data_IF_850284095650
#
_entry.id   IF_850284095650
#
_cell.length_a   1.000
_cell.length_b   1.000
_cell.length_c   1.000
_cell.angle_alpha   90.00
_cell.angle_beta   90.00
_cell.angle_gamma   90.00
#
_symmetry.space_group_name_H-M   'P 1'
#
loop_
_entity.id
_entity.type
_entity.pdbx_description
1 polymer ?
#
# COMPACT_ATOMS: atom_id res chain seq x y z
N UNK A 1 -1.31 -23.48 -0.48
CA UNK A 1 -0.87 -22.51 0.82
C UNK A 1 -0.29 -20.89 0.21
N UNK A 2 -1.10 -19.87 0.44
CA UNK A 2 -0.44 -18.71 -0.17
C UNK A 2 0.60 -18.56 0.61
N UNK A 3 1.69 -18.70 -0.85
CA UNK A 3 3.28 -18.43 -0.46
C UNK A 3 3.77 -17.22 0.46
N UNK A 4 4.52 -16.73 1.62
CA UNK A 4 4.99 -15.93 1.63
C UNK A 4 5.79 -15.95 0.89
N UNK A 5 6.09 -14.86 -0.42
CA UNK A 5 7.01 -14.49 -0.88
C UNK A 5 7.49 -13.05 -0.26
N UNK A 6 8.82 -13.69 0.21
CA UNK A 6 9.77 -12.78 0.61
C UNK A 6 9.30 -11.51 1.31
N UNK A 7 9.39 -11.08 2.33
CA UNK A 7 8.38 -10.35 3.15
C UNK A 7 8.81 -8.66 3.20
N UNK A 8 10.54 -8.73 2.95
CA UNK A 8 10.88 -6.99 2.65
C UNK A 8 10.59 -6.67 0.72
N UNK A 9 10.55 -7.32 0.37
CA UNK A 9 10.68 -6.98 -1.57
C UNK A 9 9.55 -6.84 -2.04
N UNK A 10 8.72 -7.57 -1.96
CA UNK A 10 7.59 -7.54 -2.29
C UNK A 10 6.39 -6.67 -1.77
N UNK A 11 7.05 -5.94 -0.28
CA UNK A 11 5.97 -4.62 0.18
C UNK A 11 6.58 -3.33 -1.11
N UNK A 12 7.69 -3.24 -1.00
CA UNK A 12 8.40 -2.17 -2.09
C UNK A 12 7.57 -2.24 -3.19
N UNK A 13 7.36 -3.07 -3.57
CA UNK A 13 6.81 -3.48 -5.00
C UNK A 13 5.51 -3.05 -4.95
N UNK A 14 4.43 -3.30 -4.13
CA UNK A 14 3.24 -2.94 -4.06
C UNK A 14 3.11 -1.46 -3.59
N UNK A 15 4.08 -1.21 -2.61
CA UNK A 15 4.04 0.35 -2.76
C UNK A 15 4.09 1.37 -4.34
N UNK A 16 5.04 1.04 -4.80
CA UNK A 16 5.53 1.53 -5.75
C UNK A 16 4.26 1.48 -7.19
N UNK A 17 3.60 0.09 -6.97
CA UNK A 17 2.22 -0.13 -7.41
C UNK A 17 0.94 1.00 -7.09
N UNK A 18 0.75 0.90 -5.44
CA UNK A 18 0.03 1.38 -4.93
C UNK A 18 -0.05 3.03 -5.59
N UNK A 19 1.25 3.90 -5.78
CA UNK A 19 1.60 5.25 -5.25
C UNK A 19 1.30 5.69 -6.46
N UNK A 20 1.84 4.86 -7.61
CA UNK A 20 1.44 5.02 -9.05
C UNK A 20 0.52 5.27 -8.99
N UNK A 21 -0.94 4.24 -8.80
CA UNK A 21 -2.50 4.07 -8.67
C UNK A 21 -3.19 5.54 -8.18
N UNK A 22 -2.53 6.04 -7.24
CA UNK A 22 -2.95 6.78 -6.76
C UNK A 22 -2.40 8.28 -6.89
N UNK A 23 -1.65 8.24 -7.88
CA UNK A 23 -0.97 9.57 -8.87
C UNK A 23 -1.78 9.38 -10.13
N UNK A 24 -2.12 8.81 -10.35
CA UNK A 24 -3.00 8.36 -11.69
C UNK A 24 -4.62 8.72 -11.25
N UNK A 25 -4.80 8.02 -9.97
CA UNK A 25 -6.00 8.56 -9.67
C UNK A 25 -6.49 10.29 -9.74
N UNK A 26 -7.58 10.60 -10.40
CA UNK A 26 -7.86 12.16 -9.95
C UNK A 26 -8.51 12.14 -8.31
N UNK A 27 -7.56 13.56 -8.31
CA UNK A 27 -8.22 14.30 -6.78
C UNK A 27 -9.37 13.83 -6.18
N UNK A 28 -9.75 12.79 -5.37
CA UNK A 28 -11.20 12.73 -5.07
C UNK A 28 -10.80 11.70 -3.75
N UNK A 29 -12.46 11.72 -2.72
CA UNK A 29 -12.35 10.56 -1.57
C UNK A 29 -11.27 9.76 -1.74
N UNK A 30 -11.08 8.56 -3.08
CA UNK A 30 -10.84 7.87 -3.60
C UNK A 30 -9.06 7.95 -2.83
N UNK A 31 -8.70 8.95 -3.85
CA UNK A 31 -6.92 9.47 -3.53
C UNK A 31 -6.52 9.91 -2.14
N UNK A 32 -7.79 10.11 -1.37
CA UNK A 32 -7.68 10.91 0.38
C UNK A 32 -7.39 9.10 1.14
N UNK A 33 -8.38 8.71 0.81
CA UNK A 33 -8.32 7.29 1.42
C UNK A 33 -6.97 6.64 1.10
N UNK A 34 -6.68 6.07 -0.30
CA UNK A 34 -5.52 5.77 -0.52
C UNK A 34 -4.45 6.63 -0.26
N UNK A 35 -4.17 7.57 -0.02
CA UNK A 35 -3.12 8.44 0.89
C UNK A 35 -3.21 8.07 2.25
N UNK A 36 -3.88 8.29 2.94
CA UNK A 36 -4.12 7.92 4.28
C UNK A 36 -3.38 6.59 4.59
N UNK A 37 -4.12 5.27 3.84
CA UNK A 37 -3.46 4.12 3.95
C UNK A 37 -2.38 3.85 3.65
N UNK A 38 -1.47 4.44 2.20
CA UNK A 38 -0.35 4.60 2.12
C UNK A 38 0.94 5.03 3.16
N UNK A 39 0.27 6.30 3.63
CA UNK A 39 1.39 7.06 4.65
C UNK A 39 1.29 5.72 6.04
N UNK A 40 -0.14 4.97 6.58
CA UNK A 40 0.14 4.15 7.88
C UNK A 40 1.41 2.68 7.04
N UNK A 41 1.58 2.16 5.78
CA UNK A 41 2.34 1.34 4.69
C UNK A 41 3.32 1.84 5.31
N UNK A 42 3.99 3.30 4.75
CA UNK A 42 5.47 3.68 4.69
C UNK A 42 6.02 3.45 5.96
N UNK A 43 4.78 3.95 7.34
CA UNK A 43 5.21 4.32 8.82
C UNK A 43 5.36 2.29 9.04
N UNK A 44 4.43 1.22 9.08
CA UNK A 44 4.55 0.21 9.10
C UNK A 44 5.79 -0.51 8.60
N UNK A 45 6.00 -0.02 6.82
CA UNK A 45 7.47 -0.36 6.73
C UNK A 45 8.22 -0.09 7.33
N UNK A 46 9.05 1.70 7.62
CA UNK A 46 9.91 1.60 8.64
C UNK A 46 9.99 0.83 10.03
N UNK A 47 8.79 0.29 10.68
CA UNK A 47 8.83 -0.43 11.66
C UNK A 47 9.58 -1.88 11.18
N UNK A 48 9.67 -2.67 10.25
CA UNK A 48 9.77 -3.43 9.28
C UNK A 48 8.66 -4.16 10.18
N UNK A 49 7.42 -3.81 9.89
CA UNK A 49 6.32 -4.74 10.06
C UNK A 49 5.39 -4.86 8.57
N UNK A 50 5.97 -5.68 7.92
CA UNK A 50 5.43 -6.00 6.63
C UNK A 50 3.98 -6.85 6.39
N UNK A 51 3.94 -7.30 7.73
CA UNK A 51 2.81 -7.67 7.64
C UNK A 51 1.24 -6.52 7.42
N UNK A 52 1.53 -5.42 8.58
CA UNK A 52 0.63 -4.18 8.99
C UNK A 52 0.78 -3.42 7.24
N UNK A 53 2.05 -3.33 6.66
CA UNK A 53 2.01 -2.60 5.57
C UNK A 53 1.67 -3.03 3.96
N UNK A 54 1.30 -4.77 4.19
CA UNK A 54 1.11 -5.34 2.87
C UNK A 54 -0.68 -4.89 3.01
N UNK A 55 -1.29 -4.86 4.58
CA UNK A 55 -2.49 -4.80 4.64
C UNK A 55 -3.21 -3.36 4.68
N UNK A 56 -2.49 -2.77 4.83
CA UNK A 56 -2.62 -1.13 4.38
C UNK A 56 -2.10 -0.84 2.71
N UNK A 57 -1.62 -1.42 2.22
CA UNK A 57 -1.73 -1.28 0.70
C UNK A 57 -2.67 -2.05 0.07
N UNK A 58 -2.95 -3.13 0.69
CA UNK A 58 -4.30 -3.87 -0.13
C UNK A 58 -5.45 -2.77 0.40
N UNK A 59 -5.85 -1.99 1.07
CA UNK A 59 -7.00 -1.44 1.90
C UNK A 59 -6.60 0.14 0.70
N UNK A 60 -5.38 0.61 0.54
CA UNK A 60 -5.24 1.74 -0.13
C UNK A 60 -5.77 1.45 -2.32
N UNK A 61 -5.21 0.09 -2.51
CA UNK A 61 -5.55 -0.25 -3.35
C UNK A 61 -7.21 -0.49 -3.68
N UNK A 62 -7.93 -0.82 -2.75
CA UNK A 62 -9.09 -1.27 -2.89
C UNK A 62 -9.90 0.15 -2.90
N UNK A 63 -9.58 0.94 -1.82
CA UNK A 63 -9.67 2.68 -1.83
C UNK A 63 -10.31 3.23 -3.37
N UNK A 64 -9.17 2.92 -3.96
CA UNK A 64 -8.70 3.35 -5.30
C UNK A 64 -9.37 3.10 -6.56
N UNK A 65 -9.69 1.06 -6.43
CA UNK A 65 -10.86 0.73 -7.41
C UNK A 65 -12.25 1.04 -7.42
#
# INVERSE_FOLDING_TARGET
>A
MKEQQSSGQFTADKMKTVKAACEQAPSGPKKDAALKHYQAAETAKKANNDTECVKSLDAASKALN
#
